data_IF_236474892557
#
_entry.id   IF_236474892557
#
_cell.length_a   1.000
_cell.length_b   1.000
_cell.length_c   1.000
_cell.angle_alpha   90.00
_cell.angle_beta   90.00
_cell.angle_gamma   90.00
#
_symmetry.space_group_name_H-M   'P 1'
#
loop_
_entity.id
_entity.type
_entity.pdbx_description
1 polymer ?
2 non-polymer ?
3 non-polymer ?
4 non-polymer ?
5 non-polymer ?
6 non-polymer ?
7 non-polymer ?
8 non-polymer ?
9 non-polymer ?
10 water ?
#
# COMPACT_ATOMS: atom_id res chain seq x y z
N UNK A 1 -17.61 -16.15 -18.69
CA UNK A 1 -17.02 -14.87 -19.11
C UNK A 1 -16.75 -13.97 -17.93
N UNK A 2 -15.78 -13.06 -18.09
CA UNK A 2 -15.51 -12.06 -17.06
C UNK A 2 -16.76 -11.21 -16.80
N UNK A 3 -17.05 -10.92 -15.53
CA UNK A 3 -18.19 -10.10 -15.19
C UNK A 3 -17.83 -8.64 -15.11
N UNK A 4 -17.85 -7.99 -16.25
CA UNK A 4 -17.69 -6.55 -16.34
C UNK A 4 -18.92 -5.87 -15.74
N UNK A 5 -18.75 -4.77 -15.03
CA UNK A 5 -19.88 -3.97 -14.52
C UNK A 5 -19.62 -2.54 -14.85
N UNK A 6 -20.56 -1.64 -14.55
CA UNK A 6 -20.27 -0.23 -14.58
C UNK A 6 -19.21 0.08 -13.52
N UNK A 7 -18.45 1.16 -13.70
CA UNK A 7 -17.51 1.56 -12.67
C UNK A 7 -18.25 2.16 -11.46
N UNK A 8 -17.54 2.31 -10.36
CA UNK A 8 -18.15 2.88 -9.15
C UNK A 8 -18.53 4.32 -9.33
N UNK A 9 -19.58 4.76 -8.60
CA UNK A 9 -19.99 6.15 -8.56
C UNK A 9 -18.83 6.98 -8.00
N UNK A 10 -18.48 8.06 -8.69
CA UNK A 10 -17.35 8.87 -8.31
C UNK A 10 -17.63 9.85 -7.18
N UNK A 11 -16.57 10.54 -6.74
CA UNK A 11 -15.19 10.37 -7.22
C UNK A 11 -14.59 9.06 -6.74
N UNK A 12 -13.59 8.56 -7.45
CA UNK A 12 -12.94 7.30 -7.09
C UNK A 12 -11.50 7.55 -6.71
N UNK A 13 -11.02 6.79 -5.73
CA UNK A 13 -9.62 6.92 -5.31
C UNK A 13 -9.06 5.57 -4.87
N UNK A 14 -8.10 5.03 -5.61
CA UNK A 14 -7.47 3.77 -5.24
C UNK A 14 -6.68 3.94 -3.93
N UNK A 15 -6.78 2.94 -3.07
CA UNK A 15 -6.15 2.94 -1.75
C UNK A 15 -4.76 2.34 -1.86
N UNK A 16 -3.76 3.03 -1.31
CA UNK A 16 -2.37 2.58 -1.34
C UNK A 16 -2.14 1.48 -0.29
N UNK A 17 -1.02 0.73 -0.46
CA UNK A 17 -0.69 -0.37 0.45
C UNK A 17 -0.29 0.16 1.82
N UNK A 18 0.17 1.41 1.90
CA UNK A 18 0.59 2.01 3.17
C UNK A 18 -0.54 2.79 3.85
N UNK A 19 -1.79 2.60 3.40
CA UNK A 19 -2.94 3.10 4.13
C UNK A 19 -3.46 1.98 5.03
N UNK A 20 -4.34 2.29 5.98
CA UNK A 20 -4.84 1.30 6.93
C UNK A 20 -5.31 0.03 6.23
N UNK A 21 -4.92 -1.12 6.78
CA UNK A 21 -5.41 -2.43 6.34
C UNK A 21 -6.16 -3.07 7.51
N UNK A 22 -7.32 -3.65 7.21
CA UNK A 22 -8.06 -4.40 8.21
C UNK A 22 -7.66 -5.88 8.27
N UNK A 23 -6.94 -6.39 7.28
CA UNK A 23 -6.54 -7.80 7.24
C UNK A 23 -5.51 -7.99 6.17
N UNK A 24 -5.05 -9.23 6.07
CA UNK A 24 -4.13 -9.68 5.02
C UNK A 24 -4.67 -11.03 4.56
N UNK A 25 -4.63 -11.26 3.25
CA UNK A 25 -5.18 -12.43 2.62
C UNK A 25 -4.04 -13.36 2.14
N UNK A 26 -4.13 -14.62 2.55
CA UNK A 26 -3.20 -15.68 2.20
C UNK A 26 -4.02 -16.91 1.80
N UNK A 27 -3.36 -17.90 1.26
CA UNK A 27 -4.07 -19.08 0.74
C UNK A 27 -3.38 -20.38 1.13
N UNK A 28 -4.21 -21.42 1.34
CA UNK A 28 -3.74 -22.78 1.57
C UNK A 28 -4.16 -23.65 0.40
N UNK A 29 -3.36 -24.65 -0.08
CA UNK A 29 -1.97 -24.97 0.32
C UNK A 29 -1.04 -23.76 0.28
N UNK A 30 -0.19 -23.69 1.28
CA UNK A 30 0.64 -22.54 1.54
C UNK A 30 1.88 -22.39 0.66
N UNK A 31 2.22 -21.12 0.45
CA UNK A 31 3.46 -20.71 -0.19
C UNK A 31 4.31 -19.83 0.71
N UNK A 32 3.92 -19.69 1.98
CA UNK A 32 4.60 -18.84 2.93
C UNK A 32 4.91 -19.65 4.18
N UNK A 33 5.96 -19.25 4.92
CA UNK A 33 6.30 -19.96 6.17
C UNK A 33 5.29 -19.68 7.27
N UNK A 34 5.11 -20.66 8.14
CA UNK A 34 4.20 -20.47 9.27
C UNK A 34 4.70 -19.36 10.19
N UNK A 35 6.02 -19.13 10.27
CA UNK A 35 6.52 -18.05 11.09
C UNK A 35 5.96 -16.69 10.61
N UNK A 36 5.79 -16.54 9.29
CA UNK A 36 5.21 -15.31 8.78
C UNK A 36 3.74 -15.19 9.19
N UNK A 37 2.96 -16.28 9.08
CA UNK A 37 1.55 -16.21 9.49
C UNK A 37 1.45 -15.89 10.97
N UNK A 38 2.33 -16.48 11.81
CA UNK A 38 2.33 -16.17 13.24
C UNK A 38 2.63 -14.67 13.44
N UNK A 39 3.64 -14.15 12.74
CA UNK A 39 4.00 -12.75 12.96
C UNK A 39 2.85 -11.84 12.51
N UNK A 40 2.22 -12.18 11.38
CA UNK A 40 1.10 -11.38 10.88
C UNK A 40 -0.05 -11.36 11.89
N UNK A 41 -0.45 -12.55 12.38
CA UNK A 41 -1.61 -12.71 13.25
C UNK A 41 -1.38 -12.16 14.65
N UNK A 42 -0.12 -11.79 15.01
CA UNK A 42 0.11 -11.20 16.33
C UNK A 42 -0.69 -9.90 16.48
N UNK A 43 -0.74 -9.09 15.41
CA UNK A 43 -1.38 -7.79 15.46
C UNK A 43 -2.41 -7.56 14.41
N UNK A 44 -2.49 -8.42 13.39
CA UNK A 44 -3.42 -8.17 12.31
C UNK A 44 -4.31 -9.37 12.04
N UNK A 45 -5.46 -9.12 11.39
CA UNK A 45 -6.33 -10.19 10.98
C UNK A 45 -5.76 -10.89 9.74
N UNK A 46 -5.65 -12.21 9.78
CA UNK A 46 -5.20 -13.04 8.67
C UNK A 46 -6.42 -13.79 8.15
N UNK A 47 -6.76 -13.59 6.89
CA UNK A 47 -7.83 -14.33 6.24
C UNK A 47 -7.18 -15.38 5.38
N UNK A 48 -7.48 -16.66 5.61
CA UNK A 48 -6.92 -17.74 4.82
C UNK A 48 -7.99 -18.29 3.89
N UNK A 49 -7.65 -18.35 2.60
CA UNK A 49 -8.53 -18.97 1.61
C UNK A 49 -8.28 -20.47 1.64
N UNK A 50 -9.36 -21.25 1.78
CA UNK A 50 -9.30 -22.71 1.77
C UNK A 50 -10.41 -23.22 0.84
N UNK A 51 -10.30 -24.46 0.35
CA UNK A 51 -11.30 -24.95 -0.60
C UNK A 51 -12.52 -25.55 0.06
N UNK A 52 -12.44 -25.90 1.36
CA UNK A 52 -13.51 -26.64 2.02
C UNK A 52 -13.42 -26.52 3.52
N UNK A 53 -14.49 -26.95 4.20
CA UNK A 53 -14.54 -27.00 5.66
C UNK A 53 -13.40 -27.88 6.19
N UNK A 54 -13.12 -29.01 5.47
CA UNK A 54 -12.05 -29.93 5.86
C UNK A 54 -10.67 -29.23 5.82
N UNK A 55 -10.41 -28.45 4.76
CA UNK A 55 -9.14 -27.71 4.66
C UNK A 55 -9.04 -26.62 5.74
N UNK A 56 -10.16 -25.96 6.09
CA UNK A 56 -10.17 -25.03 7.21
C UNK A 56 -9.71 -25.73 8.49
N UNK A 57 -10.23 -26.96 8.77
CA UNK A 57 -9.84 -27.65 9.99
C UNK A 57 -8.36 -28.04 9.95
N UNK A 58 -7.85 -28.46 8.79
CA UNK A 58 -6.44 -28.81 8.64
C UNK A 58 -5.57 -27.55 8.94
N UNK A 59 -5.97 -26.38 8.40
CA UNK A 59 -5.21 -25.16 8.63
C UNK A 59 -5.27 -24.76 10.11
N UNK A 60 -6.46 -24.86 10.75
CA UNK A 60 -6.52 -24.50 12.17
C UNK A 60 -5.56 -25.37 12.97
N UNK A 61 -5.46 -26.68 12.66
CA UNK A 61 -4.50 -27.53 13.40
C UNK A 61 -3.07 -27.06 13.14
N UNK A 62 -2.71 -26.72 11.89
CA UNK A 62 -1.36 -26.30 11.62
C UNK A 62 -1.05 -24.98 12.31
N UNK A 63 -2.01 -24.04 12.32
CA UNK A 63 -1.81 -22.75 13.00
C UNK A 63 -1.65 -22.97 14.52
N UNK A 64 -2.44 -23.91 15.09
CA UNK A 64 -2.35 -24.22 16.52
C UNK A 64 -0.95 -24.80 16.85
N UNK A 65 -0.45 -25.74 16.03
CA UNK A 65 0.90 -26.32 16.19
C UNK A 65 1.95 -25.24 16.19
N UNK A 66 1.79 -24.24 15.30
CA UNK A 66 2.77 -23.18 15.13
C UNK A 66 2.62 -22.01 16.12
N UNK A 67 1.60 -22.03 16.97
CA UNK A 67 1.39 -20.96 17.96
C UNK A 67 0.83 -19.67 17.36
N UNK A 68 0.10 -19.78 16.24
CA UNK A 68 -0.54 -18.61 15.61
C UNK A 68 -1.70 -18.16 16.50
N UNK A 69 -1.94 -16.84 16.56
CA UNK A 69 -3.06 -16.29 17.34
C UNK A 69 -4.36 -16.53 16.57
N UNK A 70 -5.07 -17.63 16.94
CA UNK A 70 -6.29 -18.00 16.22
C UNK A 70 -7.41 -16.96 16.37
N UNK A 71 -7.35 -16.10 17.39
CA UNK A 71 -8.38 -15.07 17.55
C UNK A 71 -8.30 -14.03 16.43
N UNK A 72 -7.17 -14.00 15.68
CA UNK A 72 -7.00 -13.09 14.56
C UNK A 72 -7.09 -13.83 13.22
N UNK A 73 -7.59 -15.07 13.21
CA UNK A 73 -7.67 -15.86 11.98
C UNK A 73 -9.09 -16.08 11.54
N UNK A 74 -9.37 -15.79 10.27
CA UNK A 74 -10.65 -16.07 9.65
C UNK A 74 -10.43 -16.79 8.33
N UNK A 75 -11.50 -17.28 7.72
CA UNK A 75 -11.42 -18.08 6.52
C UNK A 75 -12.46 -17.71 5.52
N UNK A 76 -12.09 -17.90 4.25
CA UNK A 76 -13.01 -17.80 3.11
C UNK A 76 -12.92 -19.14 2.43
N UNK A 77 -14.08 -19.75 2.16
CA UNK A 77 -14.12 -21.03 1.46
C UNK A 77 -14.35 -20.78 -0.01
N UNK A 78 -13.34 -21.07 -0.82
CA UNK A 78 -13.41 -20.86 -2.27
C UNK A 78 -12.36 -21.69 -2.93
N UNK A 79 -12.63 -22.20 -4.11
CA UNK A 79 -11.62 -22.92 -4.88
C UNK A 79 -10.58 -21.93 -5.42
N UNK A 80 -9.29 -22.29 -5.31
CA UNK A 80 -8.20 -21.47 -5.86
C UNK A 80 -7.22 -22.38 -6.56
N UNK A 81 -6.52 -21.82 -7.54
CA UNK A 81 -5.47 -22.54 -8.26
C UNK A 81 -4.11 -22.33 -7.66
N UNK A 82 -3.88 -21.18 -6.99
CA UNK A 82 -2.54 -20.88 -6.54
C UNK A 82 -2.51 -20.06 -5.26
N UNK A 83 -1.30 -19.90 -4.70
CA UNK A 83 -1.15 -19.11 -3.50
C UNK A 83 -0.71 -17.67 -3.79
N UNK A 84 -0.73 -17.22 -5.07
CA UNK A 84 -0.31 -15.86 -5.38
C UNK A 84 -1.47 -14.87 -5.20
N UNK A 85 -1.90 -14.68 -3.93
CA UNK A 85 -3.04 -13.82 -3.64
C UNK A 85 -2.77 -12.38 -4.04
N UNK A 86 -1.49 -11.97 -4.12
CA UNK A 86 -1.21 -10.64 -4.61
C UNK A 86 -1.78 -10.43 -5.99
N UNK A 87 -1.75 -11.47 -6.82
CA UNK A 87 -2.00 -11.28 -8.24
C UNK A 87 -3.45 -11.37 -8.66
N UNK A 88 -4.26 -12.19 -7.94
CA UNK A 88 -5.62 -12.43 -8.41
C UNK A 88 -6.71 -11.90 -7.47
N UNK A 89 -6.39 -11.48 -6.24
CA UNK A 89 -7.43 -10.96 -5.37
C UNK A 89 -7.75 -9.52 -5.78
N UNK A 90 -8.87 -9.03 -5.27
CA UNK A 90 -9.37 -7.73 -5.74
C UNK A 90 -8.59 -6.51 -5.28
N UNK A 91 -8.74 -5.42 -6.02
CA UNK A 91 -8.06 -4.16 -5.67
C UNK A 91 -9.00 -3.24 -4.92
N UNK A 92 -8.48 -2.41 -4.04
CA UNK A 92 -9.36 -1.58 -3.23
C UNK A 92 -9.39 -0.12 -3.67
N UNK A 93 -10.59 0.46 -3.62
CA UNK A 93 -10.75 1.88 -3.93
C UNK A 93 -11.84 2.47 -3.10
N UNK A 94 -11.67 3.74 -2.74
CA UNK A 94 -12.77 4.49 -2.18
C UNK A 94 -13.63 5.07 -3.31
N UNK A 95 -14.93 5.17 -3.08
CA UNK A 95 -15.81 5.74 -4.09
C UNK A 95 -17.01 6.35 -3.39
N UNK A 96 -17.80 7.14 -4.13
CA UNK A 96 -19.03 7.73 -3.64
C UNK A 96 -18.83 8.45 -2.27
N UNK A 97 -17.71 9.18 -2.16
CA UNK A 97 -17.27 9.98 -0.98
C UNK A 97 -16.80 9.12 0.23
N UNK A 98 -17.63 8.16 0.69
CA UNK A 98 -17.40 7.47 1.95
C UNK A 98 -17.56 5.97 1.89
N UNK A 99 -17.31 5.34 0.73
CA UNK A 99 -17.43 3.89 0.63
C UNK A 99 -16.13 3.26 0.16
N UNK A 100 -15.89 2.04 0.60
CA UNK A 100 -14.78 1.23 0.14
C UNK A 100 -15.33 0.11 -0.75
N UNK A 101 -14.75 -0.02 -1.93
CA UNK A 101 -15.16 -1.04 -2.89
C UNK A 101 -14.01 -1.89 -3.37
N UNK A 102 -14.37 -3.02 -3.98
CA UNK A 102 -13.42 -3.97 -4.56
C UNK A 102 -13.51 -3.90 -6.06
N UNK A 103 -12.36 -3.97 -6.71
CA UNK A 103 -12.31 -3.98 -8.17
C UNK A 103 -11.76 -5.31 -8.62
N UNK A 104 -12.56 -6.03 -9.42
CA UNK A 104 -12.16 -7.28 -10.06
C UNK A 104 -11.66 -6.95 -11.46
N UNK A 105 -10.93 -7.91 -12.05
CA UNK A 105 -10.28 -7.77 -13.36
C UNK A 105 -10.02 -9.15 -13.89
N UNK A 106 -9.60 -9.24 -15.15
CA UNK A 106 -9.27 -10.54 -15.73
C UNK A 106 -7.86 -10.90 -15.34
N UNK A 107 -7.70 -11.91 -14.48
CA UNK A 107 -6.37 -12.33 -14.07
C UNK A 107 -5.58 -12.80 -15.31
N UNK A 108 -4.34 -12.34 -15.48
CA UNK A 108 -3.58 -12.63 -16.69
C UNK A 108 -2.91 -14.01 -16.70
N UNK A 109 -3.61 -15.00 -16.18
CA UNK A 109 -3.14 -16.38 -16.13
C UNK A 109 -4.30 -17.32 -16.39
N UNK A 110 -4.01 -18.53 -16.89
CA UNK A 110 -5.09 -19.51 -17.15
C UNK A 110 -5.46 -20.27 -15.85
N UNK A 111 -5.97 -19.52 -14.89
CA UNK A 111 -6.24 -19.95 -13.52
C UNK A 111 -7.64 -19.50 -13.20
N UNK A 112 -8.66 -20.27 -13.63
CA UNK A 112 -10.04 -19.75 -13.56
C UNK A 112 -10.60 -19.66 -12.16
N UNK A 113 -10.10 -20.50 -11.24
CA UNK A 113 -10.59 -20.44 -9.84
C UNK A 113 -9.98 -19.21 -9.16
N UNK A 114 -8.69 -18.95 -9.37
CA UNK A 114 -8.11 -17.70 -8.87
C UNK A 114 -8.85 -16.51 -9.45
N UNK A 115 -9.13 -16.54 -10.78
CA UNK A 115 -9.76 -15.41 -11.43
C UNK A 115 -11.14 -15.10 -10.85
N UNK A 116 -11.87 -16.14 -10.45
CA UNK A 116 -13.22 -15.99 -9.92
C UNK A 116 -13.24 -15.58 -8.46
N UNK A 117 -12.12 -15.72 -7.76
CA UNK A 117 -12.11 -15.51 -6.32
C UNK A 117 -12.60 -14.13 -5.81
N UNK A 118 -12.33 -12.97 -6.46
CA UNK A 118 -12.69 -11.69 -5.83
C UNK A 118 -14.15 -11.58 -5.37
N UNK A 119 -15.12 -12.22 -6.06
CA UNK A 119 -16.51 -12.11 -5.57
C UNK A 119 -16.65 -12.62 -4.13
N UNK A 120 -15.89 -13.68 -3.76
CA UNK A 120 -15.97 -14.22 -2.40
C UNK A 120 -15.35 -13.26 -1.39
N UNK A 121 -14.32 -12.53 -1.81
CA UNK A 121 -13.67 -11.52 -1.00
C UNK A 121 -14.65 -10.36 -0.71
N UNK A 122 -15.32 -9.86 -1.76
CA UNK A 122 -16.27 -8.77 -1.57
C UNK A 122 -17.43 -9.23 -0.68
N UNK A 123 -17.91 -10.46 -0.87
CA UNK A 123 -19.00 -10.98 -0.04
C UNK A 123 -18.56 -11.13 1.41
N UNK A 124 -17.35 -11.63 1.66
CA UNK A 124 -16.84 -11.74 3.03
C UNK A 124 -16.80 -10.37 3.72
N UNK A 125 -16.31 -9.36 3.00
CA UNK A 125 -16.14 -8.01 3.56
C UNK A 125 -17.45 -7.25 3.61
N UNK A 126 -18.46 -7.67 2.86
CA UNK A 126 -19.72 -6.95 2.76
C UNK A 126 -19.60 -5.63 2.01
N UNK A 127 -18.78 -5.62 0.94
CA UNK A 127 -18.59 -4.42 0.12
C UNK A 127 -18.97 -4.71 -1.29
N UNK A 128 -19.23 -3.64 -2.05
CA UNK A 128 -19.56 -3.78 -3.46
C UNK A 128 -18.33 -4.09 -4.29
N UNK A 129 -18.51 -4.83 -5.38
CA UNK A 129 -17.45 -5.17 -6.32
C UNK A 129 -17.80 -4.65 -7.71
N UNK A 130 -16.78 -4.14 -8.40
CA UNK A 130 -16.90 -3.59 -9.74
C UNK A 130 -15.97 -4.34 -10.65
N UNK A 131 -16.44 -4.64 -11.85
CA UNK A 131 -15.65 -5.44 -12.78
C UNK A 131 -15.02 -4.61 -13.87
N UNK A 132 -13.69 -4.41 -13.78
CA UNK A 132 -12.92 -3.66 -14.77
C UNK A 132 -12.41 -4.63 -15.82
N UNK A 133 -12.86 -4.47 -17.08
CA UNK A 133 -12.49 -5.43 -18.13
C UNK A 133 -11.10 -5.12 -18.73
N UNK A 134 -10.11 -5.44 -17.94
CA UNK A 134 -8.70 -5.41 -18.33
C UNK A 134 -8.03 -6.66 -17.85
N UNK A 135 -7.07 -7.17 -18.62
CA UNK A 135 -6.24 -8.26 -18.19
C UNK A 135 -5.16 -7.63 -17.29
N UNK A 136 -5.14 -8.03 -16.02
CA UNK A 136 -4.29 -7.43 -15.00
C UNK A 136 -3.76 -8.45 -14.03
N UNK A 137 -2.88 -7.99 -13.16
CA UNK A 137 -2.29 -8.80 -12.09
C UNK A 137 -1.83 -7.83 -11.01
N UNK A 138 -2.23 -8.10 -9.77
CA UNK A 138 -1.89 -7.18 -8.68
C UNK A 138 -0.41 -7.02 -8.41
N UNK A 139 0.41 -8.03 -8.70
CA UNK A 139 1.85 -7.89 -8.52
C UNK A 139 2.43 -6.80 -9.41
N UNK A 140 1.73 -6.54 -10.54
CA UNK A 140 2.15 -5.50 -11.47
C UNK A 140 1.43 -4.19 -11.24
N UNK A 141 0.92 -3.95 -10.03
CA UNK A 141 0.18 -2.73 -9.77
C UNK A 141 0.60 -2.15 -8.43
N UNK A 142 0.75 -0.85 -8.41
CA UNK A 142 0.89 -0.12 -7.15
C UNK A 142 0.36 1.28 -7.35
N UNK A 143 -0.30 1.84 -6.35
CA UNK A 143 -0.81 3.19 -6.40
C UNK A 143 -0.24 4.02 -5.27
N UNK A 144 -0.14 5.34 -5.47
CA UNK A 144 0.32 6.21 -4.41
C UNK A 144 -0.81 6.70 -3.49
N UNK A 145 -2.07 6.40 -3.83
CA UNK A 145 -3.20 6.87 -3.04
C UNK A 145 -3.65 8.28 -3.42
N UNK A 146 -3.00 8.89 -4.43
CA UNK A 146 -3.30 10.23 -4.91
C UNK A 146 -3.53 10.23 -6.41
N UNK A 147 -3.92 9.08 -6.94
CA UNK A 147 -4.27 9.03 -8.35
C UNK A 147 -3.17 8.56 -9.29
N UNK A 148 -1.98 8.23 -8.80
CA UNK A 148 -0.94 7.69 -9.66
C UNK A 148 -0.81 6.21 -9.46
N UNK A 149 -0.50 5.48 -10.53
CA UNK A 149 -0.20 4.05 -10.44
C UNK A 149 0.93 3.74 -11.37
N UNK A 150 1.78 2.82 -10.99
CA UNK A 150 2.89 2.33 -11.82
C UNK A 150 2.64 0.89 -12.15
N UNK A 151 2.81 0.55 -13.42
CA UNK A 151 2.74 -0.83 -13.91
C UNK A 151 3.79 -1.03 -14.95
N UNK A 152 4.28 -2.26 -15.10
CA UNK A 152 5.16 -2.57 -16.23
C UNK A 152 4.28 -2.63 -17.51
N UNK A 153 4.94 -2.65 -18.67
CA UNK A 153 4.38 -2.60 -20.01
C UNK A 153 3.32 -3.65 -20.34
N UNK A 154 3.26 -4.77 -19.59
CA UNK A 154 2.24 -5.79 -19.90
C UNK A 154 0.83 -5.24 -19.66
N UNK A 155 0.69 -4.17 -18.88
CA UNK A 155 -0.65 -3.58 -18.73
C UNK A 155 -1.21 -3.12 -20.10
N UNK A 156 -0.31 -2.74 -21.03
CA UNK A 156 -0.74 -2.44 -22.39
C UNK A 156 -0.64 -3.65 -23.30
N UNK A 157 0.50 -4.38 -23.26
CA UNK A 157 0.68 -5.45 -24.24
C UNK A 157 -0.29 -6.63 -24.05
N UNK A 158 -0.78 -6.84 -22.82
CA UNK A 158 -1.75 -7.90 -22.56
C UNK A 158 -3.18 -7.38 -22.71
N UNK A 159 -3.33 -6.10 -23.09
CA UNK A 159 -4.63 -5.50 -23.42
C UNK A 159 -4.54 -4.85 -24.81
N UNK A 160 -3.92 -5.56 -25.76
CA UNK A 160 -3.49 -4.96 -27.02
C UNK A 160 -4.65 -4.67 -27.98
N UNK A 161 -5.87 -5.12 -27.70
CA UNK A 161 -7.00 -4.76 -28.58
C UNK A 161 -7.53 -3.38 -28.19
N UNK A 162 -7.07 -2.84 -27.03
CA UNK A 162 -7.47 -1.52 -26.58
C UNK A 162 -6.34 -0.55 -26.83
N UNK A 163 -6.71 0.69 -27.09
CA UNK A 163 -5.70 1.73 -27.18
C UNK A 163 -5.17 2.08 -25.76
N UNK A 164 -4.04 2.76 -25.69
CA UNK A 164 -3.54 3.21 -24.39
C UNK A 164 -4.55 4.17 -23.75
N UNK A 165 -5.20 5.04 -24.54
CA UNK A 165 -6.22 5.93 -23.98
C UNK A 165 -7.36 5.10 -23.37
N UNK A 166 -7.78 4.02 -24.03
CA UNK A 166 -8.88 3.20 -23.49
C UNK A 166 -8.44 2.50 -22.20
N UNK A 167 -7.19 1.99 -22.14
CA UNK A 167 -6.70 1.34 -20.93
C UNK A 167 -6.62 2.38 -19.79
N UNK A 168 -6.03 3.54 -20.09
CA UNK A 168 -5.94 4.61 -19.11
C UNK A 168 -7.31 5.02 -18.61
N UNK A 169 -8.31 5.08 -19.48
CA UNK A 169 -9.65 5.49 -19.09
C UNK A 169 -10.26 4.48 -18.15
N UNK A 170 -10.02 3.17 -18.36
CA UNK A 170 -10.56 2.18 -17.42
C UNK A 170 -9.92 2.35 -16.07
N UNK A 171 -8.61 2.61 -16.00
CA UNK A 171 -7.96 2.83 -14.70
C UNK A 171 -8.51 4.07 -14.04
N UNK A 172 -8.84 5.12 -14.83
CA UNK A 172 -9.44 6.31 -14.24
C UNK A 172 -10.84 5.99 -13.70
N UNK A 173 -11.66 5.28 -14.52
CA UNK A 173 -13.04 5.08 -14.12
C UNK A 173 -13.20 4.16 -12.93
N UNK A 174 -12.44 3.06 -12.90
CA UNK A 174 -12.64 2.09 -11.83
C UNK A 174 -11.78 2.35 -10.61
N UNK A 175 -10.62 3.04 -10.77
CA UNK A 175 -9.67 3.17 -9.67
C UNK A 175 -9.29 4.62 -9.39
N UNK A 176 -9.81 5.57 -10.16
CA UNK A 176 -9.48 6.98 -9.93
C UNK A 176 -8.05 7.30 -10.31
N UNK A 177 -7.43 6.51 -11.19
CA UNK A 177 -6.03 6.76 -11.60
C UNK A 177 -6.01 7.84 -12.66
N UNK A 178 -5.44 8.99 -12.33
CA UNK A 178 -5.28 10.12 -13.23
C UNK A 178 -3.87 10.12 -13.88
N UNK A 179 -2.91 9.33 -13.35
CA UNK A 179 -1.67 9.08 -14.06
C UNK A 179 -1.36 7.60 -13.99
N UNK A 180 -1.65 6.92 -15.08
CA UNK A 180 -1.38 5.50 -15.23
C UNK A 180 -0.02 5.38 -15.86
N UNK A 181 1.02 5.21 -15.04
CA UNK A 181 2.42 5.22 -15.52
C UNK A 181 2.80 3.81 -15.91
N UNK A 182 2.76 3.53 -17.20
CA UNK A 182 3.05 2.19 -17.72
C UNK A 182 4.43 2.25 -18.33
N UNK A 183 5.38 1.60 -17.68
CA UNK A 183 6.80 1.69 -18.05
C UNK A 183 7.34 0.39 -18.61
N UNK A 184 8.37 0.45 -19.45
CA UNK A 184 9.04 -0.79 -19.87
C UNK A 184 9.68 -1.42 -18.65
N UNK A 185 9.44 -2.72 -18.44
CA UNK A 185 10.02 -3.34 -17.26
C UNK A 185 11.54 -3.32 -17.34
N UNK A 186 12.23 -2.86 -16.27
CA UNK A 186 13.70 -2.75 -16.32
C UNK A 186 14.44 -4.01 -15.87
N UNK A 187 13.71 -5.06 -15.47
CA UNK A 187 14.34 -6.18 -14.82
C UNK A 187 14.84 -7.33 -15.65
N UNK A 188 14.47 -7.41 -16.92
CA UNK A 188 15.00 -8.49 -17.76
C UNK A 188 14.61 -9.90 -17.37
N UNK A 189 13.40 -10.07 -16.80
CA UNK A 189 12.94 -11.43 -16.47
C UNK A 189 11.52 -11.62 -17.05
N UNK A 190 10.97 -12.84 -16.95
CA UNK A 190 9.72 -13.15 -17.61
C UNK A 190 8.49 -12.48 -17.04
N UNK A 191 8.53 -12.18 -15.73
CA UNK A 191 7.28 -11.91 -15.06
C UNK A 191 6.77 -10.49 -15.28
N UNK A 192 7.65 -9.52 -15.42
CA UNK A 192 7.25 -8.14 -15.74
C UNK A 192 6.23 -7.61 -14.75
N UNK A 193 6.55 -7.78 -13.44
CA UNK A 193 5.76 -7.21 -12.37
C UNK A 193 6.53 -6.09 -11.70
N UNK A 194 5.87 -4.94 -11.49
CA UNK A 194 6.55 -3.84 -10.84
C UNK A 194 7.14 -4.25 -9.47
N UNK A 195 6.48 -5.14 -8.71
CA UNK A 195 6.95 -5.44 -7.37
C UNK A 195 8.28 -6.22 -7.33
N UNK A 196 8.84 -6.59 -8.49
CA UNK A 196 10.15 -7.19 -8.50
C UNK A 196 11.25 -6.14 -8.57
N UNK A 197 10.88 -4.88 -8.78
CA UNK A 197 11.93 -3.84 -8.86
C UNK A 197 11.55 -2.50 -8.24
N UNK A 198 10.27 -2.24 -7.95
CA UNK A 198 9.85 -0.94 -7.47
C UNK A 198 8.74 -1.04 -6.46
N UNK A 199 8.71 -0.08 -5.53
CA UNK A 199 7.64 -0.07 -4.53
C UNK A 199 7.47 1.33 -3.95
N UNK A 200 6.28 1.93 -4.06
CA UNK A 200 6.02 3.17 -3.33
C UNK A 200 6.06 2.82 -1.85
N UNK A 201 6.81 3.59 -1.07
CA UNK A 201 6.83 3.36 0.39
C UNK A 201 5.99 4.39 1.12
N UNK A 202 5.64 5.47 0.43
CA UNK A 202 4.83 6.58 0.91
C UNK A 202 4.48 7.38 -0.33
N UNK A 203 3.64 8.42 -0.22
CA UNK A 203 3.34 9.19 -1.43
C UNK A 203 4.56 9.88 -2.02
N UNK A 204 5.57 10.14 -1.20
CA UNK A 204 6.77 10.86 -1.61
C UNK A 204 8.01 10.01 -1.64
N UNK A 205 7.86 8.67 -1.59
CA UNK A 205 9.04 7.78 -1.48
C UNK A 205 8.87 6.57 -2.33
N UNK A 206 9.92 6.22 -3.09
CA UNK A 206 9.86 5.03 -3.90
C UNK A 206 11.17 4.29 -3.75
N UNK A 207 11.07 2.96 -3.63
CA UNK A 207 12.21 2.09 -3.56
C UNK A 207 12.43 1.49 -4.93
N UNK A 208 13.67 1.52 -5.42
CA UNK A 208 14.00 0.94 -6.71
C UNK A 208 15.19 0.02 -6.56
N UNK A 209 15.06 -1.19 -7.10
CA UNK A 209 16.15 -2.17 -7.07
C UNK A 209 17.43 -1.56 -7.64
N UNK A 210 18.58 -1.97 -7.09
CA UNK A 210 19.89 -1.63 -7.61
C UNK A 210 20.66 -2.92 -7.76
N UNK A 211 21.49 -3.00 -8.81
CA UNK A 211 22.33 -4.16 -9.01
C UNK A 211 23.74 -3.68 -9.24
N UNK A 212 24.72 -4.62 -9.18
CA UNK A 212 26.11 -4.22 -9.43
C UNK A 212 26.32 -3.63 -10.82
N UNK A 213 27.40 -2.82 -10.99
CA UNK A 213 27.64 -2.10 -12.24
C UNK A 213 27.64 -2.96 -13.49
N UNK A 214 28.17 -4.20 -13.38
CA UNK A 214 28.31 -5.04 -14.56
C UNK A 214 27.13 -5.96 -14.77
N UNK A 215 26.08 -5.90 -13.89
CA UNK A 215 24.88 -6.69 -14.10
C UNK A 215 24.17 -6.16 -15.37
N UNK A 216 23.56 -7.04 -16.18
CA UNK A 216 22.95 -6.56 -17.44
C UNK A 216 21.81 -5.56 -17.25
N UNK A 217 21.15 -5.56 -16.09
CA UNK A 217 20.06 -4.61 -15.89
C UNK A 217 20.49 -3.35 -15.13
N UNK A 218 21.80 -3.16 -14.92
CA UNK A 218 22.26 -2.03 -14.15
C UNK A 218 21.70 -0.71 -14.70
N UNK A 219 21.95 -0.41 -15.97
CA UNK A 219 21.56 0.89 -16.50
C UNK A 219 20.04 1.07 -16.55
N UNK A 220 19.29 0.03 -16.90
CA UNK A 220 17.83 0.17 -16.93
C UNK A 220 17.29 0.53 -15.55
N UNK A 221 17.88 -0.05 -14.48
CA UNK A 221 17.43 0.26 -13.14
C UNK A 221 17.91 1.63 -12.70
N UNK A 222 19.13 2.03 -13.05
CA UNK A 222 19.57 3.39 -12.73
C UNK A 222 18.70 4.42 -13.45
N UNK A 223 18.31 4.14 -14.69
CA UNK A 223 17.46 5.07 -15.45
C UNK A 223 16.09 5.18 -14.78
N UNK A 224 15.56 4.06 -14.27
CA UNK A 224 14.28 4.09 -13.58
C UNK A 224 14.35 4.94 -12.30
N UNK A 225 15.44 4.73 -11.51
CA UNK A 225 15.61 5.51 -10.28
C UNK A 225 15.72 6.99 -10.61
N UNK A 226 16.50 7.34 -11.65
CA UNK A 226 16.67 8.74 -12.02
C UNK A 226 15.35 9.36 -12.51
N UNK A 227 14.50 8.57 -13.18
CA UNK A 227 13.20 9.06 -13.68
C UNK A 227 12.29 9.47 -12.53
N UNK A 228 12.23 8.65 -11.45
CA UNK A 228 11.43 9.06 -10.31
C UNK A 228 12.06 10.23 -9.55
N UNK A 229 13.40 10.24 -9.42
CA UNK A 229 14.03 11.31 -8.63
C UNK A 229 13.85 12.67 -9.31
N UNK A 230 13.66 12.69 -10.64
CA UNK A 230 13.58 13.93 -11.41
C UNK A 230 12.18 14.52 -11.48
N UNK A 231 11.15 13.86 -10.92
CA UNK A 231 9.79 14.35 -11.10
C UNK A 231 9.10 14.63 -9.77
N UNK A 232 8.06 15.44 -9.86
CA UNK A 232 7.23 15.82 -8.72
C UNK A 232 6.31 14.68 -8.31
N UNK A 233 6.19 14.48 -6.99
CA UNK A 233 5.29 13.50 -6.41
C UNK A 233 3.99 14.17 -5.94
N UNK A 234 3.07 13.38 -5.35
CA UNK A 234 1.78 13.94 -4.96
C UNK A 234 1.89 15.06 -3.92
N UNK A 235 2.96 15.06 -3.10
CA UNK A 235 3.11 16.09 -2.05
C UNK A 235 3.84 17.34 -2.56
N UNK A 236 4.15 17.39 -3.85
CA UNK A 236 4.70 18.61 -4.46
C UNK A 236 6.21 18.68 -4.50
N UNK A 237 6.89 17.83 -3.77
CA UNK A 237 8.34 17.72 -3.77
C UNK A 237 8.71 16.69 -4.79
N UNK A 238 10.00 16.53 -5.07
CA UNK A 238 10.34 15.42 -5.95
C UNK A 238 10.37 14.15 -5.10
N UNK A 239 10.23 13.00 -5.75
CA UNK A 239 10.31 11.74 -4.99
C UNK A 239 11.64 11.58 -4.30
N UNK A 240 11.58 11.05 -3.09
CA UNK A 240 12.75 10.51 -2.42
C UNK A 240 12.92 9.09 -2.97
N UNK A 241 14.07 8.79 -3.58
CA UNK A 241 14.31 7.48 -4.17
C UNK A 241 15.31 6.76 -3.31
N UNK A 242 14.91 5.58 -2.85
CA UNK A 242 15.75 4.69 -2.06
C UNK A 242 16.10 3.49 -2.91
N UNK A 243 17.26 2.88 -2.63
CA UNK A 243 17.75 1.76 -3.42
C UNK A 243 18.06 0.58 -2.57
N UNK A 244 17.58 -0.58 -2.99
CA UNK A 244 17.91 -1.83 -2.31
C UNK A 244 18.85 -2.62 -3.21
N UNK A 245 20.10 -2.83 -2.76
CA UNK A 245 21.08 -3.53 -3.55
C UNK A 245 20.88 -5.02 -3.48
N UNK A 246 20.56 -5.59 -4.63
CA UNK A 246 20.47 -7.02 -4.79
C UNK A 246 21.82 -7.47 -5.39
N UNK A 247 22.71 -8.01 -4.54
CA UNK A 247 24.01 -8.49 -5.01
C UNK A 247 23.87 -9.79 -5.80
N UNK A 248 22.78 -10.56 -5.56
CA UNK A 248 22.52 -11.83 -6.19
C UNK A 248 21.03 -12.15 -6.22
N UNK A 249 20.23 -11.29 -6.91
CA UNK A 249 18.82 -11.46 -7.19
C UNK A 249 17.93 -11.65 -5.95
N UNK A 250 18.33 -11.08 -4.82
CA UNK A 250 17.47 -11.13 -3.61
C UNK A 250 16.25 -10.24 -3.87
N UNK A 251 15.05 -10.73 -3.53
CA UNK A 251 13.81 -9.94 -3.88
C UNK A 251 13.47 -8.88 -2.83
N UNK A 252 14.43 -7.98 -2.53
CA UNK A 252 14.20 -7.03 -1.45
C UNK A 252 13.09 -6.04 -1.69
N UNK A 253 12.68 -5.76 -2.94
CA UNK A 253 11.56 -4.84 -3.15
C UNK A 253 10.22 -5.53 -2.95
N UNK A 254 10.22 -6.88 -2.83
CA UNK A 254 8.99 -7.66 -2.77
C UNK A 254 8.51 -7.83 -1.33
N UNK A 255 8.33 -6.67 -0.68
CA UNK A 255 7.91 -6.59 0.73
C UNK A 255 6.44 -6.27 0.85
N UNK A 256 5.88 -6.50 2.06
CA UNK A 256 4.50 -6.14 2.37
C UNK A 256 4.49 -5.02 3.41
N UNK A 257 3.79 -3.91 3.12
CA UNK A 257 3.54 -2.89 4.15
C UNK A 257 2.17 -3.19 4.71
N UNK A 258 2.09 -3.53 6.00
CA UNK A 258 0.81 -3.80 6.62
C UNK A 258 0.72 -2.93 7.85
N UNK A 259 -0.07 -1.85 7.73
CA UNK A 259 -0.17 -0.87 8.81
C UNK A 259 1.22 -0.34 9.18
N UNK A 260 1.66 -0.44 10.44
CA UNK A 260 2.96 0.12 10.84
C UNK A 260 4.11 -0.87 10.75
N UNK A 261 3.89 -2.01 10.11
CA UNK A 261 4.92 -3.05 9.97
C UNK A 261 5.26 -3.28 8.51
N UNK A 262 6.51 -3.65 8.24
CA UNK A 262 6.98 -3.91 6.88
C UNK A 262 7.67 -5.25 6.92
N UNK A 263 7.20 -6.21 6.11
CA UNK A 263 7.73 -7.58 6.08
C UNK A 263 8.55 -7.73 4.84
N UNK A 264 9.85 -7.91 5.03
CA UNK A 264 10.80 -7.92 3.92
C UNK A 264 11.36 -9.31 3.76
N UNK A 265 11.25 -9.96 2.59
CA UNK A 265 11.83 -11.30 2.44
C UNK A 265 13.34 -11.22 2.41
N UNK A 266 13.99 -12.10 3.16
CA UNK A 266 15.45 -12.12 3.20
C UNK A 266 15.95 -13.50 2.83
N UNK A 267 17.01 -13.56 2.00
CA UNK A 267 17.57 -14.89 1.77
C UNK A 267 19.11 -14.86 1.72
N UNK A 268 19.68 -13.84 2.33
CA UNK A 268 21.12 -13.76 2.55
C UNK A 268 21.95 -13.26 1.40
N UNK A 269 23.22 -12.98 1.62
CA UNK A 269 23.94 -13.14 2.90
C UNK A 269 23.44 -12.17 3.98
N UNK A 270 23.73 -12.49 5.23
CA UNK A 270 23.22 -11.73 6.36
C UNK A 270 23.60 -10.25 6.30
N UNK A 271 24.83 -9.89 5.90
CA UNK A 271 25.18 -8.46 5.89
C UNK A 271 24.39 -7.71 4.82
N UNK A 272 24.13 -8.36 3.69
CA UNK A 272 23.41 -7.74 2.57
C UNK A 272 21.95 -7.62 2.97
N UNK A 273 21.40 -8.59 3.72
CA UNK A 273 20.03 -8.50 4.23
C UNK A 273 19.95 -7.31 5.19
N UNK A 274 20.93 -7.18 6.12
CA UNK A 274 20.91 -6.06 7.10
C UNK A 274 20.94 -4.72 6.37
N UNK A 275 21.75 -4.62 5.32
CA UNK A 275 21.80 -3.38 4.54
C UNK A 275 20.42 -3.06 3.97
N UNK A 276 19.74 -4.04 3.40
CA UNK A 276 18.43 -3.82 2.79
C UNK A 276 17.40 -3.46 3.83
N UNK A 277 17.41 -4.14 4.98
CA UNK A 277 16.46 -3.78 6.05
C UNK A 277 16.69 -2.35 6.51
N UNK A 278 17.95 -1.94 6.60
CA UNK A 278 18.25 -0.58 7.08
C UNK A 278 17.87 0.48 6.04
N UNK A 279 17.81 0.13 4.74
CA UNK A 279 17.26 1.08 3.75
C UNK A 279 15.76 1.28 4.07
N UNK A 280 14.99 0.19 4.30
CA UNK A 280 13.60 0.34 4.62
C UNK A 280 13.43 1.16 5.90
N UNK A 281 14.23 0.87 6.92
CA UNK A 281 14.06 1.57 8.19
C UNK A 281 14.37 3.06 8.06
N UNK A 282 15.41 3.39 7.25
CA UNK A 282 15.74 4.78 6.96
C UNK A 282 14.61 5.47 6.21
N UNK A 283 14.07 4.80 5.19
CA UNK A 283 13.02 5.39 4.38
C UNK A 283 11.72 5.54 5.14
N UNK A 284 11.46 4.69 6.14
CA UNK A 284 10.15 4.62 6.81
C UNK A 284 10.33 4.77 8.32
N UNK A 285 10.66 6.00 8.76
CA UNK A 285 10.83 6.23 10.20
C UNK A 285 9.60 5.84 10.99
N UNK A 286 9.83 5.18 12.13
CA UNK A 286 8.75 4.76 13.01
C UNK A 286 8.11 3.43 12.67
N UNK A 287 8.32 2.93 11.44
CA UNK A 287 7.80 1.62 11.08
C UNK A 287 8.64 0.52 11.70
N UNK A 288 8.01 -0.63 11.91
CA UNK A 288 8.70 -1.81 12.43
C UNK A 288 9.01 -2.70 11.26
N UNK A 289 10.28 -2.91 10.97
CA UNK A 289 10.74 -3.71 9.82
C UNK A 289 11.10 -5.07 10.33
N UNK A 290 10.57 -6.09 9.63
CA UNK A 290 10.78 -7.50 9.97
C UNK A 290 11.36 -8.21 8.76
N UNK A 291 12.57 -8.77 8.91
CA UNK A 291 13.17 -9.62 7.90
C UNK A 291 12.58 -11.00 8.03
N UNK A 292 12.02 -11.55 6.95
CA UNK A 292 11.34 -12.84 6.97
C UNK A 292 12.03 -13.89 6.10
N UNK A 293 12.51 -14.93 6.74
CA UNK A 293 13.14 -16.06 6.03
C UNK A 293 12.07 -16.85 5.28
N UNK A 294 12.43 -17.44 4.14
CA UNK A 294 11.47 -18.19 3.35
C UNK A 294 11.20 -19.58 3.93
N UNK A 295 10.07 -20.16 3.52
CA UNK A 295 9.74 -21.54 3.82
C UNK A 295 10.70 -22.43 3.02
N UNK A 296 11.23 -23.49 3.64
CA UNK A 296 12.17 -24.34 2.90
C UNK A 296 11.55 -24.99 1.64
N UNK A 297 10.28 -25.37 1.72
CA UNK A 297 9.59 -26.05 0.62
C UNK A 297 9.14 -25.13 -0.51
N UNK A 298 8.92 -23.82 -0.20
CA UNK A 298 8.47 -22.82 -1.19
C UNK A 298 9.30 -21.57 -0.97
N UNK A 299 10.59 -21.60 -1.30
CA UNK A 299 11.45 -20.47 -0.96
C UNK A 299 11.11 -19.20 -1.70
N UNK A 300 11.64 -18.07 -1.21
CA UNK A 300 11.54 -16.82 -1.93
C UNK A 300 12.39 -16.91 -3.19
N UNK A 301 11.89 -16.35 -4.28
CA UNK A 301 12.61 -16.28 -5.55
C UNK A 301 12.76 -14.84 -5.94
N UNK A 302 13.71 -14.55 -6.84
CA UNK A 302 13.92 -13.21 -7.35
C UNK A 302 12.68 -12.60 -7.98
N UNK A 303 11.85 -13.45 -8.63
CA UNK A 303 10.63 -13.02 -9.33
C UNK A 303 9.36 -13.29 -8.56
N UNK A 304 9.47 -13.82 -7.33
CA UNK A 304 8.29 -14.28 -6.59
C UNK A 304 8.63 -14.43 -5.11
N UNK A 305 8.21 -13.44 -4.31
CA UNK A 305 8.51 -13.55 -2.89
C UNK A 305 7.33 -13.11 -2.01
N UNK A 306 7.59 -12.45 -0.89
CA UNK A 306 6.54 -12.22 0.11
C UNK A 306 5.39 -11.37 -0.38
N UNK A 307 5.67 -10.28 -1.09
CA UNK A 307 4.58 -9.46 -1.61
C UNK A 307 3.70 -10.25 -2.55
N UNK A 308 4.30 -11.20 -3.30
CA UNK A 308 3.56 -12.00 -4.29
C UNK A 308 2.57 -12.93 -3.66
N UNK A 309 2.75 -13.28 -2.40
CA UNK A 309 1.99 -14.33 -1.74
C UNK A 309 1.13 -13.81 -0.60
N UNK A 310 0.89 -12.52 -0.60
CA UNK A 310 0.02 -11.85 0.37
C UNK A 310 -0.78 -10.78 -0.35
N UNK A 311 -1.91 -10.36 0.24
CA UNK A 311 -2.56 -9.12 -0.24
C UNK A 311 -3.22 -8.46 0.95
N UNK A 312 -2.89 -7.20 1.17
CA UNK A 312 -3.51 -6.41 2.22
C UNK A 312 -4.99 -6.21 1.88
N UNK A 313 -5.80 -6.03 2.90
CA UNK A 313 -7.22 -5.83 2.74
C UNK A 313 -7.56 -4.50 3.37
N UNK A 314 -8.20 -3.60 2.63
CA UNK A 314 -8.56 -2.30 3.16
C UNK A 314 -9.66 -2.42 4.22
N UNK A 315 -9.83 -1.33 4.98
CA UNK A 315 -10.82 -1.26 6.03
C UNK A 315 -12.15 -0.74 5.46
N UNK A 316 -13.19 -1.55 5.49
CA UNK A 316 -14.50 -1.11 4.98
C UNK A 316 -15.04 0.11 5.72
N UNK A 317 -14.64 0.27 6.97
CA UNK A 317 -15.03 1.42 7.78
C UNK A 317 -13.90 2.44 7.91
N UNK A 318 -12.98 2.51 6.92
CA UNK A 318 -11.80 3.37 6.96
C UNK A 318 -12.10 4.81 7.37
N UNK A 319 -11.34 5.31 8.34
CA UNK A 319 -11.31 6.71 8.72
C UNK A 319 -10.21 7.33 7.87
N UNK A 320 -10.59 8.00 6.77
CA UNK A 320 -9.67 8.47 5.77
C UNK A 320 -9.31 9.95 5.93
N UNK A 321 -7.99 10.25 6.07
CA UNK A 321 -7.48 11.61 6.10
C UNK A 321 -6.82 11.91 4.75
N UNK A 322 -7.36 12.91 4.01
CA UNK A 322 -6.75 13.42 2.78
C UNK A 322 -6.03 14.71 3.11
N UNK A 323 -4.74 14.76 2.88
CA UNK A 323 -3.96 15.94 3.20
C UNK A 323 -2.81 16.10 2.22
N UNK A 324 -2.61 17.33 1.76
CA UNK A 324 -1.45 17.76 0.97
C UNK A 324 -0.61 18.61 1.91
N UNK A 325 0.54 18.13 2.33
CA UNK A 325 1.27 18.84 3.40
C UNK A 325 1.94 20.13 2.95
N UNK A 326 2.27 20.97 3.94
CA UNK A 326 3.04 22.20 3.78
C UNK A 326 4.48 21.81 4.13
N UNK A 327 5.40 21.86 3.15
CA UNK A 327 6.75 21.36 3.31
C UNK A 327 7.80 22.32 2.86
N UNK A 328 8.99 22.20 3.44
CA UNK A 328 10.14 22.97 2.99
C UNK A 328 9.99 24.45 3.19
N UNK A 329 10.64 25.23 2.32
CA UNK A 329 10.63 26.67 2.45
C UNK A 329 9.27 27.23 2.05
N UNK A 330 8.61 27.94 2.98
CA UNK A 330 7.28 28.50 2.77
C UNK A 330 7.35 30.01 2.79
N UNK A 331 6.97 30.62 1.66
CA UNK A 331 7.00 32.07 1.45
C UNK A 331 6.02 32.82 2.35
N UNK A 332 4.91 32.18 2.69
CA UNK A 332 3.88 32.79 3.51
C UNK A 332 3.10 33.84 2.72
N UNK A 333 2.55 34.88 3.39
CA UNK A 333 2.65 35.20 4.83
C UNK A 333 1.76 34.31 5.72
N UNK A 334 0.88 33.51 5.10
CA UNK A 334 0.01 32.60 5.85
C UNK A 334 0.50 31.17 5.70
N UNK A 335 0.28 30.36 6.74
CA UNK A 335 0.68 28.96 6.80
C UNK A 335 -0.53 28.18 7.26
N UNK A 336 -1.38 27.79 6.29
CA UNK A 336 -2.65 27.17 6.58
C UNK A 336 -2.66 25.79 6.03
N UNK A 337 -2.99 24.86 6.87
CA UNK A 337 -3.14 23.46 6.45
C UNK A 337 -4.61 23.12 6.36
N UNK A 338 -4.91 22.17 5.51
CA UNK A 338 -6.28 21.70 5.31
C UNK A 338 -6.24 20.19 5.24
N UNK A 339 -7.20 19.55 5.87
CA UNK A 339 -7.30 18.10 5.76
C UNK A 339 -8.74 17.74 5.60
N UNK A 340 -9.02 16.82 4.71
CA UNK A 340 -10.37 16.29 4.54
C UNK A 340 -10.43 14.98 5.29
N UNK A 341 -11.46 14.79 6.10
CA UNK A 341 -11.56 13.57 6.89
C UNK A 341 -12.94 13.01 6.68
N UNK A 342 -13.02 11.71 6.31
CA UNK A 342 -14.30 11.07 6.12
C UNK A 342 -14.28 9.71 6.83
N UNK A 343 -15.40 9.36 7.45
CA UNK A 343 -15.59 8.12 8.15
C UNK A 343 -16.39 7.18 7.26
N UNK A 344 -15.74 6.16 6.69
CA UNK A 344 -16.46 5.15 5.93
C UNK A 344 -17.28 4.25 6.88
N UNK A 345 -17.04 4.37 8.20
CA UNK A 345 -17.87 3.64 9.19
C UNK A 345 -19.16 4.43 9.47
N UNK A 346 -19.31 5.65 8.87
CA UNK A 346 -20.44 6.54 9.11
C UNK A 346 -20.53 6.91 10.60
N UNK A 347 -19.36 7.07 11.23
CA UNK A 347 -19.30 7.42 12.64
C UNK A 347 -18.95 8.87 12.78
N UNK A 348 -19.43 9.52 13.82
CA UNK A 348 -19.12 10.91 14.07
C UNK A 348 -17.62 11.04 14.34
N UNK A 349 -16.99 12.01 13.68
CA UNK A 349 -15.57 12.29 13.82
C UNK A 349 -15.35 13.28 14.95
N UNK A 350 -14.47 12.91 15.92
CA UNK A 350 -14.13 13.82 17.01
C UNK A 350 -12.97 13.25 17.79
N UNK A 351 -11.90 14.00 18.01
CA UNK A 351 -11.56 15.29 17.44
C UNK A 351 -10.68 15.12 16.20
N UNK A 352 -10.44 16.22 15.50
CA UNK A 352 -9.47 16.34 14.39
C UNK A 352 -8.48 17.36 14.87
N UNK A 353 -7.23 16.95 15.02
CA UNK A 353 -6.23 17.81 15.62
C UNK A 353 -5.01 17.98 14.77
N UNK A 354 -4.33 19.09 14.98
CA UNK A 354 -3.00 19.31 14.45
C UNK A 354 -2.06 19.26 15.64
N UNK A 355 -1.12 18.33 15.63
CA UNK A 355 -0.05 18.26 16.61
C UNK A 355 1.16 18.95 16.02
N UNK A 356 1.73 19.88 16.76
CA UNK A 356 2.82 20.65 16.21
C UNK A 356 3.90 21.00 17.22
N UNK A 357 5.07 21.39 16.70
CA UNK A 357 6.19 21.85 17.50
C UNK A 357 6.90 22.95 16.73
N UNK A 358 7.26 24.02 17.44
CA UNK A 358 7.94 25.17 16.84
C UNK A 358 9.36 25.24 17.37
N UNK A 359 10.34 25.33 16.46
CA UNK A 359 11.77 25.45 16.76
C UNK A 359 12.26 24.37 17.72
N UNK A 360 11.69 23.16 17.59
CA UNK A 360 12.10 22.03 18.42
C UNK A 360 11.87 22.17 19.90
N UNK A 361 10.99 23.10 20.29
CA UNK A 361 10.76 23.41 21.69
C UNK A 361 9.78 22.45 22.34
N UNK A 362 10.25 21.75 23.37
CA UNK A 362 9.38 20.87 24.16
C UNK A 362 8.79 19.73 23.39
N UNK A 363 7.56 19.36 23.75
CA UNK A 363 6.82 18.26 23.16
C UNK A 363 5.86 18.79 22.09
N UNK A 364 5.32 17.88 21.26
CA UNK A 364 4.26 18.27 20.33
C UNK A 364 3.05 18.72 21.13
N UNK A 365 2.38 19.75 20.65
CA UNK A 365 1.18 20.31 21.27
C UNK A 365 0.01 20.09 20.34
N UNK A 366 -1.15 19.72 20.86
CA UNK A 366 -2.32 19.54 20.03
C UNK A 366 -3.18 20.78 19.97
N UNK A 367 -3.68 21.07 18.78
CA UNK A 367 -4.67 22.12 18.58
C UNK A 367 -5.80 21.56 17.76
N UNK A 368 -7.04 21.89 18.11
CA UNK A 368 -8.14 21.39 17.32
C UNK A 368 -8.19 22.07 15.98
N UNK A 369 -8.45 21.30 14.92
CA UNK A 369 -8.65 21.90 13.61
C UNK A 369 -10.09 22.43 13.52
N UNK A 370 -10.29 23.47 12.71
CA UNK A 370 -11.59 24.08 12.50
C UNK A 370 -12.34 23.33 11.42
N UNK A 371 -13.60 22.90 11.69
CA UNK A 371 -14.46 22.27 10.70
C UNK A 371 -15.06 23.42 9.86
N UNK A 372 -14.52 23.67 8.67
CA UNK A 372 -15.03 24.77 7.83
C UNK A 372 -16.29 24.38 7.11
N UNK A 373 -16.33 23.13 6.63
CA UNK A 373 -17.49 22.55 6.00
C UNK A 373 -17.39 21.07 6.21
N UNK A 374 -18.51 20.32 6.16
CA UNK A 374 -18.48 18.90 6.48
C UNK A 374 -17.28 18.19 5.87
N UNK A 375 -16.49 17.54 6.73
CA UNK A 375 -15.33 16.79 6.30
C UNK A 375 -14.12 17.61 5.91
N UNK A 376 -14.16 18.94 6.04
CA UNK A 376 -13.05 19.81 5.64
C UNK A 376 -12.59 20.61 6.83
N UNK A 377 -11.35 20.29 7.31
CA UNK A 377 -10.79 20.83 8.53
C UNK A 377 -9.57 21.67 8.23
N UNK A 378 -9.42 22.81 8.92
CA UNK A 378 -8.27 23.68 8.65
C UNK A 378 -7.58 24.11 9.92
N UNK A 379 -6.34 24.56 9.79
CA UNK A 379 -5.58 25.09 10.90
C UNK A 379 -4.59 26.08 10.37
N UNK A 380 -4.53 27.25 11.00
CA UNK A 380 -3.56 28.27 10.61
C UNK A 380 -2.48 28.40 11.67
N UNK A 381 -1.20 28.30 11.27
CA UNK A 381 -0.09 28.52 12.19
C UNK A 381 0.12 30.01 12.33
N UNK A 382 -0.13 30.53 13.53
CA UNK A 382 0.00 31.98 13.78
C UNK A 382 1.25 32.30 14.60
N UNK A 383 1.62 33.59 14.61
CA UNK A 383 2.76 34.09 15.39
C UNK A 383 4.12 33.53 14.99
N UNK A 384 4.26 33.07 13.75
CA UNK A 384 5.52 32.52 13.26
C UNK A 384 6.42 33.63 12.71
N UNK A 385 7.71 33.56 13.04
CA UNK A 385 8.70 34.54 12.62
C UNK A 385 9.57 33.95 11.53
N UNK A 386 10.27 34.81 10.77
CA UNK A 386 11.19 34.37 9.72
C UNK A 386 12.16 33.37 10.30
N UNK A 387 12.38 32.26 9.57
CA UNK A 387 13.30 31.17 9.94
C UNK A 387 12.72 30.23 11.00
N UNK A 388 11.47 30.45 11.49
CA UNK A 388 10.87 29.48 12.41
C UNK A 388 10.69 28.11 11.75
N UNK A 389 10.98 27.04 12.49
CA UNK A 389 10.88 25.67 12.02
C UNK A 389 9.65 25.01 12.61
N UNK A 390 8.74 24.52 11.77
CA UNK A 390 7.53 23.86 12.23
C UNK A 390 7.57 22.39 11.88
N UNK A 391 7.23 21.56 12.85
CA UNK A 391 6.99 20.13 12.69
C UNK A 391 5.53 19.90 12.97
N UNK A 392 4.81 19.13 12.14
CA UNK A 392 3.40 18.89 12.48
C UNK A 392 2.91 17.58 11.89
N UNK A 393 1.81 17.08 12.46
CA UNK A 393 1.10 15.96 11.87
C UNK A 393 -0.38 16.13 12.23
N UNK A 394 -1.24 15.39 11.53
CA UNK A 394 -2.71 15.39 11.66
C UNK A 394 -3.13 14.18 12.46
N UNK A 395 -4.15 14.31 13.33
CA UNK A 395 -4.73 13.19 14.02
C UNK A 395 -6.26 13.28 13.93
N UNK A 396 -6.92 12.15 13.73
CA UNK A 396 -8.37 12.12 13.75
C UNK A 396 -8.84 10.87 14.47
N UNK A 397 -10.03 10.92 15.04
CA UNK A 397 -10.63 9.75 15.68
C UNK A 397 -12.10 9.78 15.43
N UNK A 398 -12.76 8.61 15.48
CA UNK A 398 -14.21 8.61 15.32
C UNK A 398 -14.87 7.70 16.37
N UNK A 399 -16.18 7.77 16.43
CA UNK A 399 -16.94 7.07 17.46
C UNK A 399 -16.99 5.56 17.28
N UNK A 400 -16.42 5.04 16.17
CA UNK A 400 -16.30 3.60 16.02
C UNK A 400 -15.05 3.08 16.74
N UNK A 401 -14.21 3.98 17.25
CA UNK A 401 -12.97 3.58 17.91
C UNK A 401 -11.76 3.66 17.00
N UNK A 402 -11.96 4.10 15.74
CA UNK A 402 -10.82 4.24 14.85
C UNK A 402 -10.03 5.50 15.19
N UNK A 403 -8.71 5.44 14.94
CA UNK A 403 -7.79 6.54 15.22
C UNK A 403 -6.75 6.51 14.15
N UNK A 404 -6.52 7.62 13.47
CA UNK A 404 -5.61 7.69 12.35
C UNK A 404 -4.81 8.96 12.40
N UNK A 405 -3.63 8.93 11.84
CA UNK A 405 -2.81 10.11 11.69
C UNK A 405 -2.43 10.29 10.24
N UNK A 406 -2.00 11.49 9.90
CA UNK A 406 -1.38 11.77 8.62
C UNK A 406 -0.10 12.51 8.92
N UNK A 407 1.08 11.98 8.53
CA UNK A 407 1.26 10.73 7.78
C UNK A 407 0.89 9.54 8.61
N UNK A 408 0.81 8.39 7.96
CA UNK A 408 0.31 7.18 8.58
C UNK A 408 0.95 6.91 9.95
N UNK A 409 2.29 7.01 10.03
CA UNK A 409 2.98 6.62 11.25
C UNK A 409 2.79 7.68 12.38
N UNK A 410 2.47 8.91 12.01
CA UNK A 410 2.26 9.97 13.00
C UNK A 410 3.55 10.63 13.46
N UNK A 411 3.64 10.79 14.80
CA UNK A 411 4.71 11.55 15.45
C UNK A 411 6.16 11.14 15.06
N UNK A 412 6.48 9.86 14.77
CA UNK A 412 7.85 9.52 14.37
C UNK A 412 8.33 10.15 13.07
N UNK A 413 7.43 10.71 12.24
CA UNK A 413 7.86 11.22 10.93
C UNK A 413 6.98 12.43 10.52
N UNK A 414 7.07 13.51 11.27
CA UNK A 414 6.20 14.67 11.01
C UNK A 414 6.58 15.42 9.75
N UNK A 415 5.61 16.15 9.23
CA UNK A 415 5.85 17.10 8.15
C UNK A 415 6.63 18.27 8.70
N UNK A 416 7.53 18.82 7.90
CA UNK A 416 8.35 19.95 8.35
C UNK A 416 8.37 21.06 7.33
N UNK A 417 8.31 22.28 7.80
CA UNK A 417 8.46 23.45 6.92
C UNK A 417 9.14 24.56 7.70
N UNK A 418 9.68 25.52 6.93
CA UNK A 418 10.36 26.70 7.44
C UNK A 418 9.64 27.94 6.95
N UNK A 419 9.40 28.85 7.88
CA UNK A 419 8.76 30.13 7.56
C UNK A 419 9.79 31.05 6.93
N UNK A 420 9.44 31.63 5.77
CA UNK A 420 10.36 32.52 5.08
C UNK A 420 9.89 33.99 5.12
N UNK A 421 8.60 34.25 5.38
CA UNK A 421 8.05 35.63 5.46
C UNK A 421 8.51 36.34 6.72
N UNK A 422 8.80 37.66 6.62
CA UNK A 422 9.24 38.49 7.73
C UNK A 422 8.04 38.89 8.62
#
# INVERSE_FOLDING_TARGET
AFQETNPPAGPVRAIAEYERSAAVLVRYPFGIPMELIKELAKNDKVITIVASESQKNTVITQYTQSGVNLSNCDFIIAKTDSYWTRDYTGWFAMYDTNKVGLVDFIYNRPRPNDDEFPKYEAQYLGIEMFGMKLKQTGGNYMTDGYGSAVQSHIAYTENSSLSQAQVNQKMKDYLGITHHDVVQDPNGEYINHVDCWGKYLAPNKILIRKVPDNHPQHQALEDMAAYFAAQTCAWGTKYEVYRALATNEQPYTNSLILNNRVFVPVNGPASVDNDALNVYKTAMPGYEIIGVKGASGTPWLGTDALHCRTHEVADKGYLYIKHYPILGEQAGPDYKIEADVVSCANATISPVQCYYRINGSGSFKAADMTMESTGHYTYSFTGLNKNDKVEYYISAADNSGRKETYPFIGEPDPFKFTCMNETNTCTVTGAA
#
